data_IF_490931166382
#
_entry.id   IF_490931166382
#
_cell.length_a   1.000
_cell.length_b   1.000
_cell.length_c   1.000
_cell.angle_alpha   90.00
_cell.angle_beta   90.00
_cell.angle_gamma   90.00
#
_symmetry.space_group_name_H-M   'P 1'
#
loop_
_entity.id
_entity.type
_entity.pdbx_description
1 polymer ?
#
# COMPACT_ATOMS: atom_id res chain seq x y z
N UNK A 1 2.15 93.05 -18.70
CA UNK A 1 1.86 92.43 -16.91
C UNK A 1 0.79 91.06 -17.63
N UNK A 2 1.83 89.69 -18.22
CA UNK A 2 0.85 88.76 -18.59
C UNK A 2 0.52 87.38 -17.48
N UNK A 3 -0.25 86.80 -17.58
CA UNK A 3 -1.33 86.43 -18.46
C UNK A 3 -1.99 84.94 -17.79
N UNK A 4 -3.05 84.82 -17.10
CA UNK A 4 -4.24 84.27 -17.33
C UNK A 4 -4.17 82.29 -17.83
N UNK A 5 -4.57 81.83 -17.06
CA UNK A 5 -5.56 80.74 -17.54
C UNK A 5 -4.60 79.15 -17.09
N UNK A 6 -5.18 77.79 -16.39
CA UNK A 6 -5.70 76.69 -16.66
C UNK A 6 -4.84 76.47 -18.28
N UNK A 7 -5.17 74.89 -17.89
CA UNK A 7 -4.45 73.53 -18.20
C UNK A 7 -3.13 73.20 -18.59
N UNK A 8 -2.44 71.92 -18.33
CA UNK A 8 -3.14 70.57 -18.53
C UNK A 8 -2.01 69.71 -18.38
N UNK A 9 -1.86 68.24 -18.42
CA UNK A 9 -2.46 67.34 -19.21
C UNK A 9 -2.36 66.02 -18.79
N UNK A 10 -3.34 65.25 -18.61
CA UNK A 10 -3.50 63.70 -18.89
C UNK A 10 -2.76 62.68 -17.90
N UNK A 11 -3.46 61.74 -17.53
CA UNK A 11 -4.79 61.24 -17.49
C UNK A 11 -5.05 59.69 -17.47
N UNK A 12 -6.20 59.68 -17.25
CA UNK A 12 -7.39 58.34 -17.66
C UNK A 12 -6.92 57.15 -17.00
N UNK A 13 -7.75 55.94 -16.18
CA UNK A 13 -8.95 55.98 -15.94
C UNK A 13 -9.42 54.86 -15.63
N UNK A 14 -9.53 54.36 -14.59
CA UNK A 14 -11.51 54.36 -14.23
C UNK A 14 -12.40 54.26 -15.18
N UNK A 15 -12.85 53.17 -15.18
CA UNK A 15 -14.38 52.70 -14.44
C UNK A 15 -14.61 51.05 -14.62
N UNK A 16 -14.60 50.08 -13.35
CA UNK A 16 -15.83 49.86 -12.55
C UNK A 16 -17.37 49.12 -13.19
N UNK A 17 -17.96 48.87 -12.44
CA UNK A 17 -19.65 48.13 -12.54
C UNK A 17 -19.56 46.83 -12.37
N UNK A 18 -19.94 46.52 -11.34
CA UNK A 18 -21.33 45.81 -10.83
C UNK A 18 -22.21 45.38 -11.28
N UNK A 19 -22.66 44.01 -10.77
CA UNK A 19 -24.08 43.48 -10.46
C UNK A 19 -24.60 42.52 -11.14
N UNK A 20 -25.13 41.34 -10.42
CA UNK A 20 -25.08 40.12 -10.39
C UNK A 20 -26.39 39.71 -10.92
N UNK A 21 -26.88 38.15 -11.15
CA UNK A 21 -27.66 37.43 -10.66
C UNK A 21 -27.58 36.34 -11.35
N UNK A 22 -28.32 35.10 -10.85
CA UNK A 22 -28.34 33.53 -10.81
C UNK A 22 -28.52 32.91 -12.31
N UNK A 23 -28.01 31.94 -12.11
CA UNK A 23 -28.18 30.31 -12.70
C UNK A 23 -27.42 29.14 -12.29
N UNK A 24 -27.55 28.66 -11.03
CA UNK A 24 -27.90 27.11 -11.09
C UNK A 24 -27.19 26.24 -12.04
N UNK A 25 -26.70 24.85 -11.51
CA UNK A 25 -26.80 23.68 -11.61
C UNK A 25 -26.09 23.20 -12.99
N UNK A 26 -24.64 22.67 -13.24
CA UNK A 26 -24.62 21.14 -13.11
C UNK A 26 -24.35 20.12 -12.74
N UNK A 27 -24.65 19.23 -11.59
CA UNK A 27 -23.84 17.88 -10.74
C UNK A 27 -23.69 16.87 -11.92
N UNK A 28 -22.97 16.20 -11.35
CA UNK A 28 -22.01 14.74 -11.39
C UNK A 28 -20.81 14.72 -11.55
N UNK A 29 -20.37 13.88 -10.38
CA UNK A 29 -20.58 13.15 -9.33
C UNK A 29 -19.44 13.23 -8.07
N UNK A 30 -19.98 13.65 -6.99
CA UNK A 30 -19.17 13.91 -5.65
C UNK A 30 -18.79 12.31 -5.01
N UNK A 31 -17.87 12.02 -5.26
CA UNK A 31 -17.25 10.90 -4.15
C UNK A 31 -18.34 10.44 -2.85
N UNK A 32 -18.94 9.67 -2.93
CA UNK A 32 -19.71 8.73 -2.15
C UNK A 32 -18.28 8.68 -1.07
N UNK A 33 -18.00 9.42 0.02
CA UNK A 33 -17.64 8.90 1.34
C UNK A 33 -18.98 7.91 1.87
N UNK A 34 -19.33 6.73 2.11
CA UNK A 34 -20.20 5.73 2.96
C UNK A 34 -19.83 6.86 4.62
N UNK A 35 -20.37 7.66 5.18
CA UNK A 35 -20.87 7.76 6.56
C UNK A 35 -22.15 8.62 6.52
N UNK A 36 -23.12 8.01 6.97
CA UNK A 36 -24.42 8.41 7.99
C UNK A 36 -25.17 6.99 8.59
N UNK A 37 -25.12 6.34 9.87
CA UNK A 37 -25.91 5.97 10.53
C UNK A 37 -27.14 5.57 10.14
N UNK A 38 -27.62 3.96 10.71
CA UNK A 38 -27.94 4.22 11.89
C UNK A 38 -28.13 2.55 13.18
N UNK A 39 -27.35 1.69 13.58
CA UNK A 39 -27.72 0.78 14.38
C UNK A 39 -26.68 0.12 14.93
N UNK A 40 -26.42 0.25 16.19
CA UNK A 40 -25.44 -0.69 16.74
C UNK A 40 -24.36 -0.14 17.03
N UNK A 41 -23.49 0.02 18.60
CA UNK A 41 -22.64 1.14 19.20
C UNK A 41 -20.90 0.85 18.22
N UNK A 42 -21.65 2.46 18.30
CA UNK A 42 -19.98 3.27 17.78
C UNK A 42 -18.85 2.55 18.42
N UNK A 43 -18.04 1.86 18.07
CA UNK A 43 -16.63 1.32 18.76
C UNK A 43 -16.19 3.00 18.48
N UNK A 44 -15.33 3.32 19.72
CA UNK A 44 -14.72 4.51 19.91
C UNK A 44 -13.44 4.81 19.92
N UNK A 45 -12.52 3.88 18.97
CA UNK A 45 -11.10 3.68 18.97
C UNK A 45 -10.89 3.23 17.86
N UNK A 46 -10.58 4.50 17.23
CA UNK A 46 -9.42 5.09 15.89
C UNK A 46 -8.72 3.05 16.18
N UNK A 47 -9.20 2.50 14.88
CA UNK A 47 -8.25 1.35 14.44
C UNK A 47 -6.70 1.85 14.81
N UNK A 48 -5.97 1.08 15.10
CA UNK A 48 -4.29 1.12 15.52
C UNK A 48 -3.77 1.96 14.23
N UNK A 49 -3.92 1.49 12.99
CA UNK A 49 -3.82 2.48 12.03
C UNK A 49 -3.69 3.76 12.01
N UNK A 50 -4.80 4.39 12.60
CA UNK A 50 -5.18 5.67 12.42
C UNK A 50 -4.19 6.81 13.64
N UNK A 51 -4.35 6.02 14.58
CA UNK A 51 -3.04 6.89 15.15
C UNK A 51 -1.79 7.36 14.55
N UNK A 52 -1.19 8.16 13.80
CA UNK A 52 0.05 8.95 13.24
C UNK A 52 0.37 9.60 15.13
N UNK A 53 0.91 8.43 15.70
CA UNK A 53 2.01 8.85 16.82
C UNK A 53 2.54 10.43 16.84
N UNK A 54 2.14 11.14 17.33
CA UNK A 54 2.05 12.87 17.19
C UNK A 54 3.43 13.28 17.66
N UNK A 55 4.55 12.72 18.14
CA UNK A 55 5.49 12.39 19.27
C UNK A 55 7.05 12.22 18.21
N UNK A 56 6.79 12.56 16.86
CA UNK A 56 7.68 12.09 16.00
C UNK A 56 8.58 13.69 15.12
N UNK A 57 9.15 14.11 15.67
CA UNK A 57 10.25 15.16 15.12
C UNK A 57 10.01 15.59 13.40
N UNK A 58 9.82 14.33 12.63
CA UNK A 58 9.72 14.70 11.08
C UNK A 58 8.67 15.36 10.50
N UNK A 59 8.65 15.26 8.94
CA UNK A 59 8.17 15.77 8.33
C UNK A 59 6.56 14.63 8.58
N UNK A 60 5.20 14.71 7.99
CA UNK A 60 4.40 13.49 8.74
C UNK A 60 3.86 13.15 6.81
N UNK A 61 3.68 11.93 6.78
CA UNK A 61 3.55 10.79 5.79
C UNK A 61 2.87 11.94 4.37
N UNK A 62 1.92 12.69 4.86
CA UNK A 62 0.94 13.72 3.82
C UNK A 62 2.03 14.53 3.47
N UNK A 63 2.95 14.88 4.07
CA UNK A 63 4.15 16.20 3.25
C UNK A 63 5.21 15.02 2.44
N UNK A 64 5.31 14.07 2.48
CA UNK A 64 6.07 13.21 1.61
C UNK A 64 5.37 12.42 0.27
N UNK A 65 4.44 12.82 0.55
CA UNK A 65 3.12 11.96 -0.64
C UNK A 65 2.16 13.28 -1.65
N UNK A 66 2.64 12.70 -2.71
CA UNK A 66 1.63 13.60 -4.12
C UNK A 66 1.42 12.97 -4.96
N UNK A 67 0.59 13.73 -5.74
CA UNK A 67 -0.13 12.31 -7.09
C UNK A 67 0.14 13.94 -8.32
N UNK A 68 0.19 13.18 -9.39
CA UNK A 68 0.75 14.02 -10.29
C UNK A 68 -0.27 13.17 -11.88
N UNK A 69 -0.55 13.95 -12.83
CA UNK A 69 -1.23 13.87 -13.89
C UNK A 69 -0.85 14.55 -15.09
N UNK A 70 -0.61 13.42 -16.12
CA UNK A 70 0.11 13.80 -17.52
C UNK A 70 -0.87 13.62 -18.56
N UNK A 71 -1.62 14.44 -19.03
CA UNK A 71 -2.30 14.06 -20.44
C UNK A 71 -1.28 14.56 -21.33
N UNK A 72 -1.52 13.55 -22.20
CA UNK A 72 -0.52 13.51 -24.01
C UNK A 72 -1.79 13.41 -24.83
N UNK A 73 -1.67 15.02 -25.24
CA UNK A 73 -2.79 14.62 -26.50
C UNK A 73 -1.91 14.78 -28.27
N UNK A 74 -2.78 14.46 -28.87
CA UNK A 74 -2.30 13.66 -30.04
C UNK A 74 -1.66 12.49 -29.82
N UNK A 75 -1.82 11.49 -28.83
CA UNK A 75 -1.09 10.47 -28.61
C UNK A 75 -0.88 9.29 -30.23
N UNK A 76 -1.98 9.35 -30.64
CA UNK A 76 -1.90 8.02 -32.38
C UNK A 76 -1.05 8.97 -33.13
N UNK A 77 -0.47 10.54 -32.98
CA UNK A 77 0.65 11.17 -34.15
C UNK A 77 2.10 11.18 -33.51
N UNK A 78 2.22 10.72 -32.48
CA UNK A 78 3.67 10.58 -31.97
C UNK A 78 4.45 9.42 -32.91
N UNK A 79 5.25 10.18 -33.23
CA UNK A 79 6.31 8.84 -33.90
C UNK A 79 7.79 9.40 -32.85
N UNK A 80 7.96 9.59 -31.78
CA UNK A 80 9.25 10.05 -31.36
C UNK A 80 9.25 8.48 -30.15
N UNK A 81 10.49 8.06 -29.83
CA UNK A 81 10.59 6.83 -29.46
C UNK A 81 10.88 6.78 -27.85
N UNK A 82 10.63 8.05 -27.08
CA UNK A 82 10.31 8.01 -25.85
C UNK A 82 9.86 9.75 -25.73
N UNK A 83 8.92 9.72 -24.80
CA UNK A 83 8.65 10.94 -24.31
C UNK A 83 8.50 11.20 -22.22
N UNK A 84 9.12 12.40 -22.16
CA UNK A 84 8.91 12.91 -21.10
C UNK A 84 7.72 13.91 -20.46
N UNK A 85 7.63 13.84 -19.17
CA UNK A 85 6.36 14.54 -18.39
C UNK A 85 6.99 16.05 -18.26
N UNK A 86 6.75 16.62 -18.01
CA UNK A 86 6.84 17.95 -17.28
C UNK A 86 7.55 17.53 -15.78
N UNK A 87 8.51 18.14 -15.00
CA UNK A 87 9.38 17.75 -14.06
C UNK A 87 7.66 18.36 -13.09
N UNK A 88 7.74 17.44 -11.70
CA UNK A 88 6.85 17.38 -10.20
C UNK A 88 7.31 17.39 -9.57
N UNK A 89 7.25 17.99 -8.07
CA UNK A 89 7.78 18.04 -7.04
C UNK A 89 6.82 16.97 -5.97
N UNK A 90 7.29 15.73 -5.17
CA UNK A 90 7.03 15.52 -4.26
C UNK A 90 8.09 14.94 -3.49
N UNK A 91 7.60 15.38 -2.09
CA UNK A 91 8.54 14.70 -0.76
C UNK A 91 9.78 15.22 -0.56
N UNK A 92 10.04 16.49 -1.52
CA UNK A 92 11.04 16.83 -1.76
C UNK A 92 12.16 17.15 -2.64
N UNK A 93 11.54 16.37 -3.78
CA UNK A 93 12.41 15.66 -4.87
C UNK A 93 11.41 15.75 -6.03
N UNK A 94 12.24 16.16 -6.71
CA UNK A 94 11.69 16.25 -8.44
C UNK A 94 11.83 15.20 -8.98
N UNK A 95 10.37 14.81 -9.50
CA UNK A 95 10.18 13.22 -10.62
C UNK A 95 9.80 14.25 -11.90
N UNK A 96 9.35 13.25 -12.94
CA UNK A 96 8.81 12.96 -14.11
C UNK A 96 8.77 11.95 -14.50
N UNK A 97 7.33 11.24 -15.47
CA UNK A 97 7.09 10.32 -16.12
C UNK A 97 7.79 10.05 -17.81
N UNK A 98 8.56 8.92 -17.70
CA UNK A 98 9.16 8.87 -19.06
C UNK A 98 8.25 7.73 -19.31
N UNK A 99 7.78 7.66 -21.28
CA UNK A 99 6.94 6.44 -21.39
C UNK A 99 8.27 6.36 -22.93
N UNK A 100 8.00 4.89 -23.52
CA UNK A 100 7.95 4.63 -24.54
C UNK A 100 6.81 4.35 -25.29
N UNK A 101 6.10 4.95 -26.09
CA UNK A 101 5.01 4.58 -26.59
C UNK A 101 5.00 3.06 -27.23
N UNK A 102 5.89 2.91 -28.50
CA UNK A 102 5.84 1.55 -29.01
C UNK A 102 6.49 0.97 -27.98
N UNK A 103 7.46 0.39 -26.85
CA UNK A 103 8.15 -0.18 -26.30
C UNK A 103 9.55 0.23 -26.38
N UNK A 104 10.15 -0.03 -24.93
CA UNK A 104 11.45 0.39 -24.55
C UNK A 104 12.65 -0.58 -25.13
N UNK A 105 12.64 -1.86 -24.23
CA UNK A 105 13.26 -3.45 -24.90
C UNK A 105 12.62 -4.29 -25.67
N UNK A 106 10.93 -4.18 -25.76
CA UNK A 106 10.16 -5.19 -25.92
C UNK A 106 8.79 -4.58 -26.78
N UNK A 107 9.03 -4.34 -28.13
CA UNK A 107 8.00 -4.03 -28.97
C UNK A 107 6.21 -4.55 -28.59
N UNK A 108 5.62 -3.79 -28.51
CA UNK A 108 3.67 -3.80 -28.83
C UNK A 108 3.63 -3.31 -27.48
N UNK A 109 4.46 -3.24 -26.49
CA UNK A 109 4.04 -2.40 -25.33
C UNK A 109 4.42 -1.30 -24.71
N UNK A 110 3.31 -0.55 -24.60
CA UNK A 110 3.78 0.91 -23.62
C UNK A 110 4.68 0.67 -22.46
N UNK A 111 5.56 0.99 -22.12
CA UNK A 111 6.83 0.98 -21.21
C UNK A 111 6.42 2.19 -20.51
N UNK A 112 6.43 2.55 -19.18
CA UNK A 112 6.33 3.51 -18.21
C UNK A 112 7.37 3.50 -17.33
N UNK A 113 7.86 4.51 -16.63
CA UNK A 113 8.78 4.89 -15.72
C UNK A 113 8.35 5.88 -14.92
N UNK A 114 8.72 5.65 -13.63
CA UNK A 114 9.03 6.94 -13.20
C UNK A 114 10.88 7.36 -12.76
N UNK A 115 10.94 8.99 -13.04
CA UNK A 115 12.31 9.09 -13.15
C UNK A 115 12.51 10.12 -12.32
N UNK A 116 14.11 10.36 -11.41
CA UNK A 116 14.01 11.43 -10.84
C UNK A 116 15.27 12.57 -11.47
N UNK A 117 14.25 13.54 -11.65
CA UNK A 117 14.69 14.97 -12.35
C UNK A 117 16.16 15.12 -11.40
N UNK A 118 16.87 16.06 -13.06
CA UNK A 118 18.07 16.34 -12.05
C UNK A 118 19.50 15.38 -11.74
N UNK A 119 19.24 14.08 -11.95
CA UNK A 119 19.88 12.97 -11.28
C UNK A 119 21.27 13.18 -11.69
N UNK A 120 21.73 14.06 -12.54
CA UNK A 120 23.48 14.06 -12.41
C UNK A 120 23.84 14.87 -11.78
N UNK A 121 23.39 16.00 -11.15
CA UNK A 121 23.12 17.01 -9.97
C UNK A 121 22.99 16.54 -9.32
N UNK A 122 22.73 15.01 -8.66
CA UNK A 122 22.93 14.79 -7.08
C UNK A 122 24.20 13.89 -6.81
N UNK A 123 24.81 14.65 -5.63
CA UNK A 123 25.63 14.10 -4.95
C UNK A 123 25.98 12.62 -4.83
N UNK A 124 27.33 12.11 -4.87
CA UNK A 124 27.47 10.81 -4.77
C UNK A 124 26.84 10.36 -3.37
N UNK A 125 26.61 9.01 -3.30
CA UNK A 125 25.82 8.43 -2.09
C UNK A 125 24.20 8.90 -2.03
N UNK A 126 24.04 9.89 -2.55
CA UNK A 126 22.19 10.03 -2.75
C UNK A 126 21.31 8.31 -3.26
N UNK A 127 20.43 8.33 -2.46
CA UNK A 127 19.82 7.32 -2.27
C UNK A 127 18.26 7.68 -1.84
N UNK A 128 17.07 7.35 -1.95
CA UNK A 128 15.70 7.63 -1.01
C UNK A 128 15.34 6.20 -1.62
N UNK A 129 14.33 5.41 -0.96
CA UNK A 129 13.40 4.98 -1.12
C UNK A 129 12.00 5.34 -1.49
N UNK A 130 11.05 4.99 -2.90
CA UNK A 130 10.02 5.77 -2.76
C UNK A 130 8.87 4.75 -2.94
N UNK A 131 7.78 4.98 -2.89
CA UNK A 131 6.65 4.13 -3.40
C UNK A 131 6.17 4.78 -4.65
N UNK A 132 5.28 4.17 -5.43
CA UNK A 132 5.02 4.97 -6.14
C UNK A 132 3.96 4.13 -6.39
N UNK A 133 2.93 4.85 -7.41
CA UNK A 133 1.88 3.73 -8.19
C UNK A 133 1.21 5.10 -9.42
N UNK A 134 1.38 4.10 -10.93
CA UNK A 134 1.26 4.53 -12.31
C UNK A 134 0.08 3.83 -12.32
N UNK A 135 -1.04 4.54 -12.91
CA UNK A 135 -2.14 4.16 -13.54
C UNK A 135 -2.10 5.24 -14.80
N UNK A 136 -2.56 3.85 -15.65
CA UNK A 136 -3.22 4.62 -17.68
C UNK A 136 -4.77 4.67 -16.84
N UNK A 137 -5.57 5.78 -17.19
CA UNK A 137 -6.57 6.15 -17.23
C UNK A 137 -7.97 6.00 -18.11
N UNK A 138 -8.53 4.60 -18.27
CA UNK A 138 -9.51 4.34 -19.18
C UNK A 138 -10.59 4.91 -19.07
N UNK A 139 -11.68 5.35 -20.01
CA UNK A 139 -12.98 5.85 -19.84
C UNK A 139 -13.97 5.63 -18.88
N UNK A 140 -13.65 3.82 -18.70
CA UNK A 140 -14.24 3.43 -17.45
C UNK A 140 -13.73 3.12 -16.15
N UNK A 141 -13.48 4.19 -15.38
CA UNK A 141 -12.65 4.16 -14.29
C UNK A 141 -12.72 2.49 -13.33
N UNK A 142 -13.48 1.71 -13.56
CA UNK A 142 -13.29 0.36 -13.08
C UNK A 142 -12.04 -0.21 -14.14
N UNK A 143 -12.39 -0.15 -15.33
CA UNK A 143 -10.84 -0.51 -16.01
C UNK A 143 -9.93 -0.04 -16.50
N UNK A 144 -9.67 1.37 -15.36
CA UNK A 144 -8.28 1.71 -15.44
C UNK A 144 -7.24 0.86 -15.23
N UNK A 145 -5.76 1.10 -15.66
CA UNK A 145 -4.60 -0.46 -14.82
C UNK A 145 -4.16 0.47 -14.34
N UNK A 146 -3.81 -0.04 -13.22
CA UNK A 146 -2.72 0.18 -12.03
C UNK A 146 -1.28 -0.75 -11.94
N UNK A 147 -0.38 0.03 -11.78
CA UNK A 147 0.86 -0.48 -11.22
C UNK A 147 1.38 -0.20 -10.01
N UNK A 148 2.08 -0.97 -9.08
CA UNK A 148 2.46 -0.32 -7.95
C UNK A 148 3.80 -1.06 -7.94
N UNK A 149 4.92 -0.45 -7.24
CA UNK A 149 6.02 -0.88 -7.26
C UNK A 149 6.47 0.42 -6.08
N UNK A 150 7.82 -0.78 -5.12
CA UNK A 150 8.74 0.35 -3.99
C UNK A 150 9.66 -0.30 -4.87
N UNK A 151 11.12 1.12 -4.87
CA UNK A 151 12.25 1.38 -5.42
C UNK A 151 12.88 1.76 -4.52
N UNK A 152 14.38 1.71 -4.50
CA UNK A 152 15.18 2.24 -3.81
C UNK A 152 16.05 3.32 -4.90
N UNK A 153 15.62 3.94 -5.25
CA UNK A 153 16.23 5.32 -6.63
C UNK A 153 17.39 5.98 -5.77
N UNK A 154 18.90 5.69 -6.35
CA UNK A 154 20.19 6.40 -6.16
C UNK A 154 20.57 7.13 -7.67
N UNK A 155 21.57 7.83 -7.50
CA UNK A 155 22.76 8.20 -8.83
C UNK A 155 22.51 7.07 -9.80
N UNK A 156 22.65 5.65 -9.99
CA UNK A 156 23.46 5.02 -11.12
C UNK A 156 21.99 4.35 -11.77
N UNK A 157 20.66 3.73 -10.84
CA UNK A 157 19.31 3.89 -11.05
C UNK A 157 18.32 5.03 -10.65
N UNK A 158 18.16 6.25 -11.59
CA UNK A 158 17.59 7.36 -11.24
C UNK A 158 16.02 6.75 -11.81
N UNK A 159 16.10 5.75 -12.49
CA UNK A 159 14.49 5.65 -13.27
C UNK A 159 14.20 3.88 -12.79
N UNK A 160 12.81 3.76 -12.62
CA UNK A 160 12.26 2.87 -12.34
C UNK A 160 10.88 2.36 -12.94
N UNK A 161 10.27 1.15 -13.22
CA UNK A 161 8.94 1.01 -13.73
C UNK A 161 8.90 0.16 -14.28
N UNK A 162 7.67 0.08 -15.64
CA UNK A 162 7.70 -1.52 -15.73
C UNK A 162 8.05 -1.42 -17.52
N UNK A 163 8.83 -1.93 -18.40
CA UNK A 163 9.24 -2.00 -19.40
C UNK A 163 7.74 -2.91 -20.28
N UNK A 164 6.91 -4.33 -19.50
CA UNK A 164 5.72 -4.41 -20.27
C UNK A 164 4.86 -3.80 -19.20
N UNK A 165 4.48 -2.49 -19.46
CA UNK A 165 3.55 -2.13 -18.82
C UNK A 165 2.24 -2.47 -18.80
N UNK A 166 1.34 -2.09 -20.11
CA UNK A 166 0.44 -2.65 -21.23
C UNK A 166 0.59 -2.49 -22.81
N UNK A 167 -0.30 -3.90 -23.38
CA UNK A 167 0.07 -4.31 -24.66
C UNK A 167 -0.52 -3.30 -25.37
N UNK A 168 -0.07 -2.78 -26.39
CA UNK A 168 -0.61 -1.14 -27.12
C UNK A 168 -2.11 -1.69 -27.84
N UNK A 169 -2.25 -2.95 -28.13
CA UNK A 169 -3.68 -3.85 -28.27
C UNK A 169 -4.59 -3.15 -27.14
N UNK A 170 -4.42 -3.09 -25.92
CA UNK A 170 -5.35 -2.97 -24.65
C UNK A 170 -5.60 -1.45 -24.93
N UNK A 171 -4.57 -0.44 -25.33
CA UNK A 171 -4.22 0.79 -24.94
C UNK A 171 -5.19 1.49 -25.74
N UNK A 172 -5.61 1.04 -27.13
CA UNK A 172 -6.66 0.89 -27.53
C UNK A 172 -7.95 0.81 -27.72
N UNK A 173 -8.10 0.20 -26.03
CA UNK A 173 -9.56 -0.16 -25.83
C UNK A 173 -9.97 0.44 -24.51
N UNK A 174 -10.39 2.15 -25.19
CA UNK A 174 -10.96 2.84 -24.39
C UNK A 174 -10.15 3.71 -23.41
N UNK A 175 -8.41 3.77 -23.26
CA UNK A 175 -7.49 3.95 -22.71
C UNK A 175 -7.19 5.90 -23.45
N UNK A 176 -7.82 5.39 -24.63
CA UNK A 176 -6.94 6.91 -25.91
C UNK A 176 -8.57 7.37 -25.74
N UNK A 177 -8.66 8.60 -25.21
CA UNK A 177 -10.01 9.26 -25.67
C UNK A 177 -9.85 10.47 -26.02
N UNK A 178 -10.55 11.14 -27.04
CA UNK A 178 -10.40 12.23 -27.93
C UNK A 178 -8.57 12.51 -28.22
N UNK A 179 -8.19 11.08 -29.11
CA UNK A 179 -6.84 10.96 -28.76
C UNK A 179 -6.19 11.73 -27.52
N UNK A 180 -6.26 11.34 -26.55
CA UNK A 180 -5.87 11.79 -25.57
C UNK A 180 -5.06 10.65 -24.51
N UNK A 181 -3.79 9.88 -24.24
CA UNK A 181 -3.59 9.37 -23.37
C UNK A 181 -3.85 9.93 -21.94
N UNK A 182 -4.00 9.26 -20.80
CA UNK A 182 -3.84 10.01 -19.31
C UNK A 182 -3.54 9.65 -18.75
N UNK A 183 -2.19 9.62 -17.81
CA UNK A 183 -1.24 9.50 -16.64
C UNK A 183 -1.54 9.74 -15.86
N UNK A 184 -1.55 8.92 -14.92
CA UNK A 184 -1.71 9.34 -13.44
C UNK A 184 -0.48 8.64 -12.81
N UNK A 185 0.33 9.43 -11.77
CA UNK A 185 1.25 8.84 -10.80
C UNK A 185 0.74 9.41 -9.35
N UNK A 186 1.12 8.41 -8.84
CA UNK A 186 1.14 8.58 -7.02
C UNK A 186 2.49 8.51 -6.44
N UNK A 187 3.09 9.11 -5.62
CA UNK A 187 3.91 8.90 -4.97
C UNK A 187 4.47 9.32 -3.93
N UNK A 188 4.79 8.40 -2.97
CA UNK A 188 5.09 8.71 -1.90
C UNK A 188 6.18 8.20 -1.32
N UNK A 189 7.23 8.99 -0.63
CA UNK A 189 8.83 9.29 -0.11
C UNK A 189 9.18 8.95 0.48
N UNK A 190 9.86 7.85 0.87
CA UNK A 190 10.16 7.11 2.46
C UNK A 190 11.35 7.45 3.00
N UNK A 191 10.75 7.90 4.05
CA UNK A 191 12.15 8.06 5.66
C UNK A 191 12.53 6.74 6.24
N UNK A 192 13.47 6.17 5.73
CA UNK A 192 13.91 5.04 6.21
C UNK A 192 14.41 5.81 8.00
N UNK A 193 13.70 4.41 8.46
CA UNK A 193 13.57 5.07 10.14
C UNK A 193 14.42 3.72 10.73
N UNK A 194 15.23 3.61 11.59
CA UNK A 194 15.25 2.29 12.11
C UNK A 194 14.98 1.46 13.10
N UNK A 195 13.98 2.76 13.83
CA UNK A 195 13.13 1.87 15.11
C UNK A 195 11.58 1.90 14.32
N UNK A 196 11.31 1.79 13.08
CA UNK A 196 10.04 1.67 11.97
C UNK A 196 10.44 1.04 11.16
N UNK A 197 11.06 -0.21 10.95
CA UNK A 197 11.26 -0.74 9.88
C UNK A 197 10.08 -1.00 8.66
N UNK A 198 8.97 -0.47 9.11
CA UNK A 198 7.67 -0.58 7.70
C UNK A 198 7.40 0.90 7.35
N UNK A 199 6.86 0.86 6.55
CA UNK A 199 6.75 2.40 5.53
C UNK A 199 5.41 2.74 6.12
N UNK A 200 5.61 4.06 6.42
CA UNK A 200 4.42 5.79 6.99
C UNK A 200 3.95 5.06 5.14
N UNK A 201 3.21 5.21 4.86
CA UNK A 201 2.23 5.30 3.85
C UNK A 201 1.17 6.82 4.16
N UNK A 202 0.88 7.85 3.38
CA UNK A 202 0.07 8.61 3.74
C UNK A 202 -1.68 7.78 3.54
N UNK A 203 -2.38 7.64 4.75
CA UNK A 203 -3.51 7.30 4.89
C UNK A 203 -4.60 7.18 3.79
N UNK A 204 -4.92 8.17 2.79
CA UNK A 204 -5.60 7.98 1.71
C UNK A 204 -5.01 7.55 0.36
N UNK A 205 -3.36 7.45 0.77
CA UNK A 205 -2.86 6.75 -0.76
C UNK A 205 -2.81 5.05 -0.17
N UNK A 206 -2.83 4.44 1.42
CA UNK A 206 -2.62 3.45 1.57
C UNK A 206 -4.14 2.83 1.36
N UNK A 207 -5.25 3.53 1.72
CA UNK A 207 -6.33 2.47 1.78
C UNK A 207 -6.93 2.65 -0.18
N UNK A 208 -6.58 3.46 -1.17
CA UNK A 208 -6.66 3.19 -2.13
C UNK A 208 -5.50 2.12 -2.78
N UNK A 209 -4.41 1.63 -2.20
CA UNK A 209 -3.80 0.80 -2.95
C UNK A 209 -4.67 -0.53 -1.91
N UNK A 210 -5.13 -0.72 -0.61
CA UNK A 210 -5.49 -1.78 -0.72
C UNK A 210 -6.69 -2.04 -1.69
N UNK A 211 -7.59 -1.05 -1.46
CA UNK A 211 -8.88 -0.99 -2.86
C UNK A 211 -8.31 -2.06 -3.84
N UNK A 212 -7.12 -1.40 -4.40
CA UNK A 212 -6.94 -2.06 -5.65
C UNK A 212 -6.29 -3.19 -5.84
N UNK A 213 -5.31 -3.74 -4.43
CA UNK A 213 -4.64 -4.53 -4.57
C UNK A 213 -4.83 -5.80 -3.23
N UNK A 214 -5.79 -5.49 -2.54
CA UNK A 214 -6.38 -6.11 -1.18
C UNK A 214 -6.82 -7.63 -1.87
N UNK A 215 -7.26 -7.97 -3.33
CA UNK A 215 -7.63 -9.32 -3.62
C UNK A 215 -6.70 -10.28 -4.04
N UNK A 216 -5.66 -9.07 -4.90
CA UNK A 216 -4.17 -10.02 -4.88
C UNK A 216 -3.62 -10.62 -3.99
N UNK A 217 -3.37 -10.30 -2.87
CA UNK A 217 -2.71 -9.73 -1.83
C UNK A 217 -3.11 -10.84 -0.67
N UNK A 218 -4.57 -11.01 -0.40
CA UNK A 218 -5.60 -12.39 0.15
C UNK A 218 -5.20 -13.63 -0.71
N UNK A 219 -5.31 -13.40 -1.81
CA UNK A 219 -5.25 -14.66 -3.11
C UNK A 219 -3.34 -15.18 -2.29
N UNK A 220 -2.81 -14.49 -2.49
CA UNK A 220 -1.08 -15.03 -2.24
C UNK A 220 -1.19 -15.46 -0.77
N UNK A 221 -1.55 -14.54 -0.06
CA UNK A 221 -1.48 -15.17 1.77
C UNK A 221 -2.41 -16.37 1.37
N UNK A 222 -3.50 -16.46 1.05
CA UNK A 222 -4.44 -17.50 1.01
C UNK A 222 -3.71 -18.37 0.46
N UNK A 223 -3.04 -18.29 -0.80
CA UNK A 223 -1.98 -19.63 -1.29
C UNK A 223 -1.11 -20.40 -0.49
N UNK A 224 -0.50 -19.45 0.21
CA UNK A 224 0.86 -19.83 1.13
C UNK A 224 0.14 -20.09 2.32
N UNK A 225 -1.17 -20.29 2.99
CA UNK A 225 -1.47 -20.33 4.06
C UNK A 225 -2.11 -22.02 3.77
N UNK A 226 -3.02 -22.08 2.60
CA UNK A 226 -3.24 -23.17 2.46
C UNK A 226 -2.29 -24.56 1.81
N UNK A 227 -0.98 -24.12 1.42
CA UNK A 227 -0.08 -24.95 0.95
C UNK A 227 0.64 -25.87 2.03
N UNK A 228 0.79 -24.31 3.13
CA UNK A 228 1.52 -24.98 4.53
C UNK A 228 0.38 -25.85 5.33
N UNK A 229 -0.62 -25.18 5.63
CA UNK A 229 -1.86 -26.25 6.02
C UNK A 229 -2.19 -27.46 5.20
N UNK A 230 -1.77 -28.00 3.52
CA UNK A 230 -1.55 -28.92 3.16
C UNK A 230 -0.57 -29.87 3.56
N UNK A 231 0.61 -29.48 3.59
CA UNK A 231 1.81 -29.96 4.77
C UNK A 231 1.54 -30.71 5.86
N UNK A 232 1.16 -29.84 6.52
CA UNK A 232 0.55 -30.35 7.27
C UNK A 232 -0.74 -31.44 8.07
N UNK A 233 -1.80 -31.57 6.83
CA UNK A 233 -2.85 -32.27 7.22
C UNK A 233 -1.86 -33.91 5.94
N UNK A 234 -0.74 -33.51 5.19
CA UNK A 234 -0.16 -35.07 4.71
C UNK A 234 0.62 -35.65 6.02
N UNK A 235 0.78 -34.73 6.86
CA UNK A 235 1.79 -35.51 8.44
C UNK A 235 0.95 -35.93 9.21
N UNK A 236 -0.66 -35.40 9.58
CA UNK A 236 -1.16 -35.62 10.29
C UNK A 236 -2.31 -37.41 9.50
N UNK A 237 -2.47 -37.16 8.50
CA UNK A 237 -2.93 -38.41 7.85
C UNK A 237 -1.62 -39.34 7.69
N UNK A 238 -0.64 -39.16 7.74
CA UNK A 238 0.32 -40.73 7.99
C UNK A 238 0.31 -40.93 9.01
N UNK A 239 -0.18 -41.92 9.48
CA UNK A 239 -0.64 -42.70 10.89
C UNK A 239 1.00 -42.69 11.58
N UNK A 240 1.61 -43.58 11.03
CA UNK A 240 2.74 -43.75 11.47
C UNK A 240 3.61 -42.97 11.80
N UNK A 241 3.95 -41.72 10.97
CA UNK A 241 4.57 -40.21 11.39
C UNK A 241 4.15 -39.41 12.88
N UNK A 242 2.69 -39.49 12.25
CA UNK A 242 1.70 -38.95 13.25
C UNK A 242 2.16 -39.36 14.76
N UNK A 243 1.94 -40.74 14.38
CA UNK A 243 2.22 -41.21 16.16
C UNK A 243 3.28 -41.51 16.67
N UNK A 244 4.33 -41.64 16.05
CA UNK A 244 5.78 -41.35 16.45
C UNK A 244 5.86 -39.93 16.85
N UNK A 245 5.73 -38.87 16.17
CA UNK A 245 5.60 -37.57 16.73
C UNK A 245 4.61 -37.02 17.87
N UNK A 246 3.49 -37.99 18.08
CA UNK A 246 3.34 -37.68 19.15
C UNK A 246 3.50 -38.54 20.25
N UNK A 247 4.13 -39.66 20.44
CA UNK A 247 5.10 -40.14 21.08
C UNK A 247 6.49 -39.63 21.68
N UNK A 248 7.08 -38.90 21.08
CA UNK A 248 8.10 -38.03 20.90
C UNK A 248 7.90 -37.17 21.76
N UNK A 249 6.81 -35.70 21.29
CA UNK A 249 6.26 -34.99 21.88
C UNK A 249 5.47 -35.34 23.62
N UNK A 250 5.05 -36.08 23.71
CA UNK A 250 4.53 -36.93 24.74
C UNK A 250 5.40 -37.05 25.80
N UNK A 251 6.64 -37.96 25.51
CA UNK A 251 8.02 -37.88 25.93
C UNK A 251 8.96 -37.09 26.25
N UNK A 252 8.97 -35.98 25.58
CA UNK A 252 9.58 -34.63 25.86
C UNK A 252 9.04 -33.90 27.72
N UNK A 253 10.09 -33.64 28.36
CA UNK A 253 9.87 -33.00 29.42
C UNK A 253 9.02 -31.34 29.23
N UNK A 254 8.38 -30.78 30.10
CA UNK A 254 7.24 -29.81 30.06
C UNK A 254 8.39 -28.77 30.09
N UNK A 255 9.80 -28.59 30.11
CA UNK A 255 10.02 -27.47 30.31
C UNK A 255 11.01 -27.51 28.60
N UNK A 256 11.56 -28.67 28.05
CA UNK A 256 12.21 -28.94 26.71
C UNK A 256 10.84 -28.63 25.82
N UNK A 257 9.39 -28.91 26.08
CA UNK A 257 8.53 -28.70 25.31
C UNK A 257 8.57 -27.28 25.09
N UNK A 258 8.21 -26.10 26.56
CA UNK A 258 8.19 -24.80 25.86
C UNK A 258 9.31 -23.92 25.76
N UNK A 259 10.56 -24.83 25.45
CA UNK A 259 11.96 -24.29 24.62
C UNK A 259 11.73 -24.44 23.44
N UNK A 260 11.00 -25.65 22.73
CA UNK A 260 10.79 -25.78 21.34
C UNK A 260 9.56 -24.94 20.97
N UNK A 261 8.65 -24.92 21.66
CA UNK A 261 7.13 -24.10 21.44
C UNK A 261 7.23 -22.30 20.73
N UNK A 262 8.60 -22.09 21.42
CA UNK A 262 8.76 -20.94 20.86
C UNK A 262 9.86 -20.06 20.27
N UNK A 263 10.16 -19.26 19.77
CA UNK A 263 11.18 -18.38 18.52
C UNK A 263 11.29 -17.54 19.06
N UNK A 264 12.21 -16.61 18.38
CA UNK A 264 12.26 -15.12 18.47
C UNK A 264 11.83 -14.38 17.11
N UNK A 265 10.77 -13.53 17.08
CA UNK A 265 10.13 -12.62 16.72
C UNK A 265 10.82 -12.66 15.58
N UNK A 266 11.90 -12.17 14.87
CA UNK A 266 13.07 -11.98 14.30
C UNK A 266 13.41 -12.53 13.51
N UNK A 267 13.28 -13.88 13.96
CA UNK A 267 13.87 -15.19 13.08
C UNK A 267 12.25 -15.74 12.02
N UNK A 268 11.14 -15.96 12.84
CA UNK A 268 10.06 -15.79 12.20
C UNK A 268 9.80 -14.60 10.98
N UNK A 269 10.04 -13.00 11.49
CA UNK A 269 9.80 -12.33 10.27
C UNK A 269 10.72 -12.77 8.90
N UNK A 270 12.07 -13.33 9.35
CA UNK A 270 13.07 -13.51 8.13
C UNK A 270 12.57 -14.21 7.58
N UNK A 271 11.71 -15.11 7.63
CA UNK A 271 11.43 -16.54 6.97
C UNK A 271 10.15 -15.70 6.32
N UNK A 272 8.84 -15.27 6.70
CA UNK A 272 8.39 -14.34 6.27
C UNK A 272 8.68 -13.74 5.03
N UNK A 273 9.41 -12.94 5.36
CA UNK A 273 10.00 -11.58 4.17
C UNK A 273 10.71 -12.43 3.23
N UNK A 274 11.42 -13.74 3.56
CA UNK A 274 12.83 -14.29 2.73
C UNK A 274 10.81 -14.71 1.56
N UNK A 275 10.02 -15.66 2.08
CA UNK A 275 8.87 -15.98 0.91
C UNK A 275 8.23 -15.23 0.50
N UNK A 276 7.73 -13.90 0.87
CA UNK A 276 7.17 -13.48 0.10
C UNK A 276 8.14 -11.96 -0.53
N UNK A 277 8.83 -11.43 -0.05
CA UNK A 277 9.94 -10.64 -0.93
C UNK A 277 10.65 -11.43 -2.08
N UNK A 278 11.45 -12.61 -1.71
CA UNK A 278 12.57 -13.19 -2.60
C UNK A 278 12.31 -13.96 -3.43
N UNK A 279 10.93 -14.42 -3.38
CA UNK A 279 10.56 -15.79 -4.01
C UNK A 279 9.61 -14.53 -5.32
N UNK A 280 9.76 -13.77 -5.27
CA UNK A 280 9.02 -12.79 -6.36
C UNK A 280 7.69 -12.67 -6.06
N UNK A 281 6.64 -13.23 -5.50
CA UNK A 281 5.30 -13.30 -5.47
C UNK A 281 4.32 -11.98 -5.09
N UNK A 282 4.88 -11.35 -4.12
CA UNK A 282 4.06 -10.43 -3.84
C UNK A 282 5.55 -9.06 -3.04
N UNK A 283 5.81 -7.82 -4.04
CA UNK A 283 6.39 -7.17 -3.25
C UNK A 283 5.49 -5.61 -2.62
N UNK A 284 4.35 -6.22 -2.66
CA UNK A 284 3.21 -5.28 -2.64
C UNK A 284 3.54 -4.89 -0.71
N UNK A 285 3.68 -3.46 -0.50
CA UNK A 285 3.93 -2.75 0.48
C UNK A 285 3.09 -3.31 2.06
N UNK A 286 1.85 -3.67 1.38
CA UNK A 286 0.60 -3.60 1.73
C UNK A 286 1.07 -5.01 2.76
N UNK A 287 1.53 -5.93 2.47
CA UNK A 287 1.43 -7.79 2.95
C UNK A 287 2.64 -7.31 4.12
N UNK A 288 3.52 -6.23 3.89
CA UNK A 288 4.24 -5.59 4.92
C UNK A 288 3.69 -5.35 5.97
N UNK A 289 3.11 -4.11 5.48
CA UNK A 289 1.30 -3.36 6.63
C UNK A 289 1.02 -4.49 7.25
N UNK A 290 0.25 -5.07 6.58
CA UNK A 290 -0.33 -6.40 6.84
C UNK A 290 0.43 -7.42 8.07
N UNK A 291 1.69 -7.58 7.54
CA UNK A 291 2.48 -8.46 8.61
C UNK A 291 2.92 -7.73 10.12
N UNK A 292 3.30 -6.15 9.50
CA UNK A 292 3.30 -5.32 11.02
C UNK A 292 2.30 -5.71 11.48
N UNK A 293 1.53 -5.10 11.17
CA UNK A 293 -0.04 -4.58 11.98
C UNK A 293 -0.63 -5.37 13.02
N UNK A 294 -0.54 -6.87 12.25
CA UNK A 294 -0.74 -8.32 12.52
C UNK A 294 0.22 -8.40 14.12
N UNK A 295 1.42 -8.21 13.58
CA UNK A 295 2.86 -7.99 14.97
C UNK A 295 2.44 -7.60 16.09
N UNK A 296 1.53 -5.80 15.76
CA UNK A 296 1.21 -5.32 16.84
C UNK A 296 0.36 -5.28 17.41
N UNK A 297 -0.69 -5.93 16.67
CA UNK A 297 -2.09 -6.49 17.41
C UNK A 297 -1.77 -7.82 18.10
N UNK A 298 -0.88 -8.60 18.23
CA UNK A 298 -0.52 -9.52 19.02
C UNK A 298 0.12 -9.40 20.05
N UNK A 299 1.11 -8.29 19.77
CA UNK A 299 1.74 -7.71 21.05
C UNK A 299 0.98 -6.78 21.85
N UNK A 300 -0.18 -6.15 21.26
CA UNK A 300 -1.50 -5.40 22.22
C UNK A 300 -2.05 -6.30 22.97
N UNK A 301 -2.79 -7.81 22.49
CA UNK A 301 -3.06 -8.21 23.44
C UNK A 301 -2.29 -8.93 24.88
N UNK A 302 -0.97 -9.40 24.43
CA UNK A 302 0.15 -9.87 25.27
C UNK A 302 0.12 -8.87 26.65
N UNK A 303 -0.24 -7.65 26.20
CA UNK A 303 0.03 -6.66 27.54
C UNK A 303 -1.53 -6.01 28.10
N UNK A 304 -2.56 -6.64 27.45
CA UNK A 304 -3.86 -6.29 28.09
C UNK A 304 -4.42 -7.28 28.84
N UNK A 305 -3.72 -8.64 28.80
CA UNK A 305 -3.73 -9.64 29.52
C UNK A 305 -3.03 -9.73 30.86
N UNK A 306 -2.28 -8.85 31.11
CA UNK A 306 -1.24 -8.26 32.10
C UNK A 306 -2.84 -7.92 33.44
N UNK A 307 -4.04 -6.91 32.75
CA UNK A 307 -4.82 -6.37 33.47
C UNK A 307 -6.18 -7.07 33.36
N UNK A 308 -6.21 -7.63 32.48
CA UNK A 308 -7.83 -8.63 32.66
C UNK A 308 -7.65 -9.24 32.98
N UNK A 309 -7.45 -9.58 34.57
CA UNK A 309 -7.61 -11.00 35.19
C UNK A 309 -9.22 -11.31 36.01
N UNK A 310 -10.09 -9.90 35.73
CA UNK A 310 -11.35 -10.49 35.73
C UNK A 310 -12.11 -10.05 34.58
N UNK A 311 -12.98 -10.68 34.65
CA UNK A 311 -14.27 -11.04 33.60
C UNK A 311 -13.98 -11.69 32.53
N UNK A 312 -14.52 -12.67 32.50
CA UNK A 312 -15.21 -13.69 31.68
C UNK A 312 -16.25 -13.71 31.06
N UNK A 313 -16.38 -14.41 29.93
CA UNK A 313 -18.08 -14.15 29.03
C UNK A 313 -18.32 -12.54 28.47
N UNK A 314 -18.71 -12.55 27.14
CA UNK A 314 -18.53 -13.82 25.94
C UNK A 314 -18.51 -13.02 25.00
N UNK A 315 -17.95 -13.23 23.99
CA UNK A 315 -17.41 -13.04 22.48
C UNK A 315 -16.40 -14.27 21.85
N UNK A 316 -17.04 -15.24 21.01
CA UNK A 316 -16.46 -16.21 20.07
C UNK A 316 -15.54 -15.80 19.40
N UNK A 317 -14.39 -15.28 20.05
CA UNK A 317 -12.78 -14.87 19.62
C UNK A 317 -12.49 -16.34 19.76
N UNK A 318 -12.08 -17.15 18.79
CA UNK A 318 -11.12 -18.09 18.72
C UNK A 318 -9.81 -17.97 19.38
N UNK A 319 -9.44 -18.87 20.29
CA UNK A 319 -8.15 -18.97 20.91
C UNK A 319 -7.14 -18.64 20.35
N UNK A 320 -6.01 -17.56 20.46
CA UNK A 320 -5.17 -17.26 19.48
C UNK A 320 -3.91 -18.05 19.28
N UNK A 321 -3.64 -18.63 18.04
CA UNK A 321 -2.63 -20.09 17.74
C UNK A 321 -1.14 -19.65 18.87
N UNK A 322 -0.90 -18.42 18.41
CA UNK A 322 0.63 -17.79 18.94
C UNK A 322 -0.24 -16.31 19.51
N UNK A 323 1.19 -16.32 20.56
CA UNK A 323 1.25 -14.88 21.38
C UNK A 323 2.45 -14.38 21.26
N UNK A 324 2.83 -13.12 21.73
CA UNK A 324 3.80 -12.65 21.72
C UNK A 324 4.69 -12.18 22.88
N UNK A 325 5.50 -12.96 23.98
CA UNK A 325 5.94 -12.41 24.59
C UNK A 325 7.37 -12.07 24.25
N UNK A 326 7.75 -11.11 25.36
CA UNK A 326 9.37 -10.60 25.16
C UNK A 326 9.97 -10.75 23.98
N UNK A 327 9.80 -10.55 23.08
CA UNK A 327 10.31 -10.68 21.17
C UNK A 327 10.65 -12.02 20.95
N UNK A 328 9.38 -12.85 21.43
CA UNK A 328 9.35 -14.36 21.01
C UNK A 328 8.47 -14.80 20.61
N UNK A 329 7.72 -15.50 19.68
CA UNK A 329 6.34 -15.82 19.30
C UNK A 329 6.05 -17.53 20.18
N UNK A 330 5.26 -17.76 20.99
CA UNK A 330 4.65 -18.70 21.67
C UNK A 330 3.52 -19.23 21.15
N UNK A 331 3.86 -20.26 21.46
CA UNK A 331 2.02 -20.95 21.28
C UNK A 331 1.21 -21.24 22.24
N UNK A 332 -0.02 -21.27 22.02
CA UNK A 332 -0.90 -20.71 23.07
C UNK A 332 -1.19 -21.64 24.13
N UNK A 333 -1.33 -22.90 23.25
CA UNK A 333 -1.95 -24.34 23.81
C UNK A 333 -0.84 -24.84 23.78
N UNK A 334 -1.43 -26.70 23.93
CA UNK A 334 -0.62 -27.88 23.65
C UNK A 334 -0.12 -27.87 22.36
N UNK A 335 0.83 -27.97 21.71
CA UNK A 335 1.30 -28.48 19.88
C UNK A 335 0.42 -28.70 19.20
N UNK A 336 -0.22 -30.40 20.11
CA UNK A 336 -0.72 -31.17 19.02
C UNK A 336 -2.29 -30.98 18.69
N UNK A 337 -2.61 -30.01 19.88
CA UNK A 337 -4.18 -29.23 19.89
C UNK A 337 -3.99 -28.23 18.66
N UNK A 338 -3.12 -27.42 18.60
CA UNK A 338 -2.68 -26.88 17.83
C UNK A 338 -2.29 -26.60 16.89
N UNK A 339 -1.89 -28.10 16.00
CA UNK A 339 -1.53 -28.27 14.42
C UNK A 339 -2.63 -28.77 13.83
N UNK A 340 -3.33 -29.68 14.75
CA UNK A 340 -4.53 -30.37 14.70
C UNK A 340 -5.70 -29.10 14.20
N UNK A 341 -5.69 -28.10 14.97
CA UNK A 341 -7.09 -26.70 14.60
C UNK A 341 -5.86 -26.37 13.48
N UNK A 342 -4.67 -25.58 13.55
CA UNK A 342 -4.37 -25.69 11.98
C UNK A 342 -4.54 -26.11 10.92
N UNK A 343 -4.47 -27.47 10.88
CA UNK A 343 -4.98 -28.12 9.74
C UNK A 343 -5.91 -28.31 9.34
N UNK A 344 -7.42 -28.11 10.63
CA UNK A 344 -8.48 -28.00 10.22
C UNK A 344 -9.46 -26.91 9.97
N UNK A 345 -9.08 -25.72 10.68
CA UNK A 345 -9.91 -24.14 11.16
C UNK A 345 -10.36 -23.81 9.87
N UNK A 346 -11.13 -23.35 9.07
CA UNK A 346 -11.64 -23.18 7.95
C UNK A 346 -11.18 -22.04 7.76
N UNK A 347 -10.38 -21.10 6.71
CA UNK A 347 -10.39 -19.89 6.37
C UNK A 347 -11.72 -19.37 5.61
N UNK A 348 -11.77 -17.98 6.27
CA UNK A 348 -12.94 -17.27 5.82
C UNK A 348 -13.62 -17.23 4.21
N UNK A 349 -14.33 -17.45 3.91
CA UNK A 349 -14.99 -17.43 3.03
C UNK A 349 -14.52 -16.61 1.92
N UNK A 350 -14.23 -16.38 0.57
CA UNK A 350 -13.52 -15.12 0.00
C UNK A 350 -14.40 -14.05 -0.90
N UNK A 351 -16.12 -14.39 -0.11
CA UNK A 351 -16.98 -13.55 -0.78
C UNK A 351 -17.68 -12.94 0.82
N UNK A 352 -16.93 -13.16 1.67
CA UNK A 352 -17.56 -12.11 3.01
C UNK A 352 -17.12 -10.62 2.58
N UNK A 353 -17.88 -9.84 2.12
CA UNK A 353 -17.96 -8.06 2.23
C UNK A 353 -16.79 -7.76 3.32
N UNK A 354 -15.61 -7.63 3.52
CA UNK A 354 -15.07 -6.31 4.37
C UNK A 354 -15.25 -6.09 5.97
N UNK A 355 -15.78 -6.96 6.39
CA UNK A 355 -16.23 -7.12 8.10
C UNK A 355 -15.60 -7.86 8.85
N UNK A 356 -14.49 -8.23 8.62
CA UNK A 356 -13.74 -9.80 9.77
C UNK A 356 -12.13 -9.63 8.95
N UNK A 357 -11.58 -8.79 8.59
CA UNK A 357 -10.02 -8.74 9.15
C UNK A 357 -9.99 -7.22 9.13
N UNK A 358 -9.98 -7.08 10.76
CA UNK A 358 -9.18 -5.88 11.47
C UNK A 358 -8.95 -6.54 12.80
#
# INVERSE_FOLDING_TARGET
MAGSSSEDYAGRGLEDISSGQRCQSDSLAEWRSCDQVENGVPSTSPPYWDTDDDDDCGPKPSDLYGKFTWKIENFSTITKRELRSNAFEVGGYKWYILIYPQGCDVCNHLSLFLCVANHDKLLPGWSHFAQFTIAVVNKDPKKSKYSDTLHRFWKKEHDWGWKKFMELSKVLDGFIVADTLVIKAQVQVIREKAHRPFRCLDCQYRRELVRVYLSNVEQVCRRFVEERRGKLSKLIEDKMRWSSFRAFWLGVDQNARRRMSRDKTDAILKVLVKHFFIEKEVTSTLVMDSLYSGLKALESQSKNKKEKAKVIETEETSIPIVRVEKDMFVLADDVLLLLERAATEQLPPKDEKVHKIV
#
